data_IF_400627451578
#
_entry.id   IF_400627451578
#
_cell.length_a   1.000
_cell.length_b   1.000
_cell.length_c   1.000
_cell.angle_alpha   90.00
_cell.angle_beta   90.00
_cell.angle_gamma   90.00
#
_symmetry.space_group_name_H-M   'P 1'
#
loop_
_entity.id
_entity.type
_entity.pdbx_description
1 polymer ?
#
# COMPACT_ATOMS: atom_id res chain seq x y z
N UNK A 1 -5.92 -18.15 -11.41
CA UNK A 1 -5.59 -16.71 -10.63
C UNK A 1 -4.45 -15.89 -10.95
N UNK A 2 -4.18 -15.66 -12.74
CA UNK A 2 -2.60 -15.17 -13.14
C UNK A 2 -3.19 -13.86 -12.81
N UNK A 3 -4.21 -12.97 -12.42
CA UNK A 3 -4.12 -11.65 -12.74
C UNK A 3 -3.84 -11.10 -11.00
N UNK A 4 -4.38 -11.49 -9.76
CA UNK A 4 -4.38 -11.39 -9.00
C UNK A 4 -3.08 -11.66 -8.43
N UNK A 5 -2.14 -13.05 -8.89
CA UNK A 5 -0.96 -12.90 -8.56
C UNK A 5 0.39 -11.94 -9.22
N UNK A 6 0.18 -11.48 -10.31
CA UNK A 6 0.12 -10.63 -10.73
C UNK A 6 0.85 -9.29 -9.89
N UNK A 7 -0.81 -8.71 -9.36
CA UNK A 7 -1.26 -7.54 -8.86
C UNK A 7 -0.48 -7.25 -7.58
N UNK A 8 -0.42 -8.67 -6.73
CA UNK A 8 0.60 -9.15 -5.64
C UNK A 8 1.61 -8.92 -5.67
N UNK A 9 2.32 -9.07 -6.89
CA UNK A 9 3.79 -9.03 -7.08
C UNK A 9 4.09 -7.40 -7.04
N UNK A 10 3.39 -6.83 -7.82
CA UNK A 10 3.09 -5.39 -8.04
C UNK A 10 3.66 -4.23 -6.47
N UNK A 11 2.11 -5.02 -6.28
CA UNK A 11 2.23 -4.15 -5.09
C UNK A 11 3.10 -4.59 -4.05
N UNK A 12 3.92 -5.51 -3.79
CA UNK A 12 5.03 -5.88 -2.73
C UNK A 12 5.94 -5.44 -3.54
N UNK A 13 6.01 -5.04 -4.64
CA UNK A 13 7.49 -4.48 -4.91
C UNK A 13 7.27 -2.90 -5.04
N UNK A 14 6.01 -2.37 -4.80
CA UNK A 14 5.64 -1.02 -4.44
C UNK A 14 6.24 -0.79 -3.21
N UNK A 15 5.93 -2.18 -1.96
CA UNK A 15 5.74 -1.91 -0.65
C UNK A 15 7.36 -1.94 -0.42
N UNK A 16 8.25 -2.75 -1.10
CA UNK A 16 9.42 -2.84 -1.07
C UNK A 16 9.96 -1.47 -1.73
N UNK A 17 9.45 -0.77 -2.50
CA UNK A 17 10.48 0.71 -2.55
C UNK A 17 10.19 1.68 -1.64
N UNK A 18 8.82 1.51 -1.29
CA UNK A 18 8.31 2.22 0.09
C UNK A 18 9.60 1.79 1.42
N UNK A 19 9.96 0.67 1.39
CA UNK A 19 10.57 0.49 2.72
C UNK A 19 11.62 0.75 2.49
N UNK A 20 12.57 0.74 1.80
CA UNK A 20 13.83 1.02 1.30
C UNK A 20 13.92 2.77 0.88
N UNK A 21 12.92 3.16 0.56
CA UNK A 21 12.77 4.84 0.56
C UNK A 21 12.50 5.34 1.95
N UNK A 22 11.66 4.85 2.38
CA UNK A 22 11.36 5.52 4.08
C UNK A 22 11.70 5.22 4.81
N UNK A 23 12.77 4.14 4.93
CA UNK A 23 13.71 3.59 5.73
C UNK A 23 15.07 4.13 5.63
N UNK A 24 15.62 4.22 4.54
CA UNK A 24 16.79 4.70 4.31
C UNK A 24 17.13 6.52 4.49
N UNK A 25 15.68 6.81 3.47
CA UNK A 25 15.93 8.56 3.02
C UNK A 25 14.47 9.12 3.20
N UNK A 26 14.33 8.91 4.75
CA UNK A 26 12.91 9.24 5.49
C UNK A 26 12.84 10.77 4.86
N UNK A 27 13.65 11.53 5.27
CA UNK A 27 13.32 13.53 4.95
C UNK A 27 13.14 13.60 3.60
N UNK A 28 13.44 12.61 2.81
CA UNK A 28 13.13 12.95 1.16
C UNK A 28 11.77 12.32 0.68
N UNK A 29 11.29 11.55 1.69
CA UNK A 29 10.50 11.42 1.51
C UNK A 29 9.33 12.01 2.04
N UNK A 30 9.86 12.58 2.93
CA UNK A 30 8.58 13.64 3.94
C UNK A 30 8.68 14.73 2.87
N UNK A 31 9.98 15.72 2.74
CA UNK A 31 9.96 16.69 2.62
C UNK A 31 10.21 16.84 1.24
N UNK A 32 10.50 16.41 0.25
CA UNK A 32 11.10 16.77 -1.06
C UNK A 32 9.85 15.70 -2.10
N UNK A 33 9.45 14.93 -1.74
CA UNK A 33 8.21 13.76 -2.30
C UNK A 33 7.06 14.48 -1.81
N UNK A 34 6.93 14.54 -0.62
CA UNK A 34 5.48 14.88 0.19
C UNK A 34 5.30 16.59 0.35
N UNK A 35 6.68 17.45 0.28
CA UNK A 35 6.52 18.80 0.68
C UNK A 35 6.00 19.23 2.04
N UNK A 36 6.26 18.55 2.91
CA UNK A 36 6.69 18.74 4.40
C UNK A 36 7.32 19.17 5.18
N UNK A 37 7.21 20.05 5.94
CA UNK A 37 8.03 20.81 6.83
C UNK A 37 8.49 19.30 7.89
N UNK A 38 10.10 20.28 7.65
CA UNK A 38 11.16 19.22 8.25
C UNK A 38 10.79 18.48 10.17
N UNK A 39 10.37 17.46 9.56
CA UNK A 39 10.16 16.87 11.01
C UNK A 39 11.37 16.74 12.28
N UNK A 40 10.68 16.98 13.58
CA UNK A 40 11.66 16.73 14.60
C UNK A 40 11.96 15.33 14.53
N UNK A 41 11.55 14.31 14.55
CA UNK A 41 11.72 12.60 14.22
C UNK A 41 11.34 12.04 13.20
N UNK A 42 12.16 10.91 12.81
CA UNK A 42 11.64 10.44 10.92
C UNK A 42 10.89 9.04 11.95
N UNK A 43 10.53 8.94 13.10
CA UNK A 43 10.77 7.74 13.94
C UNK A 43 9.52 6.85 13.05
N UNK A 44 8.20 7.43 13.21
CA UNK A 44 6.96 6.88 12.34
C UNK A 44 7.71 6.61 10.69
N UNK A 45 8.11 7.06 10.00
CA UNK A 45 8.35 7.03 8.70
C UNK A 45 9.29 5.95 8.84
N UNK A 46 10.22 5.36 9.70
CA UNK A 46 11.12 4.37 9.32
C UNK A 46 10.13 2.98 9.77
N UNK A 47 9.20 3.29 11.47
CA UNK A 47 8.07 2.01 11.45
C UNK A 47 7.33 2.08 10.20
N UNK A 48 7.02 2.86 9.83
CA UNK A 48 5.98 2.25 8.39
C UNK A 48 6.79 1.74 7.18
N UNK A 49 8.29 2.27 7.04
CA UNK A 49 8.69 1.08 6.37
C UNK A 49 9.10 -0.24 6.80
N UNK A 50 9.32 -0.28 7.83
CA UNK A 50 9.56 -1.55 8.44
C UNK A 50 7.84 -2.60 8.61
N UNK A 51 6.96 -2.00 8.24
CA UNK A 51 5.79 -2.62 8.34
C UNK A 51 5.50 -2.61 6.87
N UNK A 52 5.67 -1.83 5.69
CA UNK A 52 5.74 -2.19 4.18
C UNK A 52 6.65 -3.51 4.34
N UNK A 53 7.79 -3.83 4.09
CA UNK A 53 8.71 -4.88 4.27
C UNK A 53 8.10 -6.14 4.61
N UNK A 54 7.65 -5.78 6.01
CA UNK A 54 6.83 -7.09 6.22
C UNK A 54 5.39 -7.39 5.88
N UNK A 55 4.87 -6.61 5.08
CA UNK A 55 3.92 -6.32 4.09
C UNK A 55 3.66 -7.11 2.75
N UNK A 56 4.97 -6.49 2.29
CA UNK A 56 5.87 -7.12 0.66
C UNK A 56 6.02 -8.78 0.87
N UNK A 57 6.60 -9.18 1.52
CA UNK A 57 6.74 -10.65 2.12
C UNK A 57 5.62 -11.47 2.23
N UNK A 58 4.91 -11.22 3.00
CA UNK A 58 3.21 -11.35 2.91
C UNK A 58 2.40 -11.86 1.56
N UNK A 59 2.53 -10.54 1.12
CA UNK A 59 1.82 -10.61 -0.26
C UNK A 59 2.57 -11.57 -1.29
N UNK A 60 3.98 -11.66 -1.37
CA UNK A 60 4.45 -12.72 -2.00
C UNK A 60 4.64 -13.78 -1.49
N UNK A 61 4.19 -14.15 -0.08
CA UNK A 61 3.72 -15.72 -0.05
C UNK A 61 2.33 -16.01 -0.13
N UNK A 62 1.33 -15.22 -0.19
CA UNK A 62 0.03 -15.11 -1.01
C UNK A 62 0.36 -15.61 -2.24
N UNK A 63 1.26 -14.67 -2.73
CA UNK A 63 1.37 -15.10 -4.19
C UNK A 63 1.82 -16.38 -4.77
N UNK A 64 2.33 -16.65 -4.19
CA UNK A 64 3.53 -17.91 -4.45
C UNK A 64 2.08 -19.41 -3.90
N UNK A 65 1.28 -19.21 -2.99
CA UNK A 65 0.24 -19.81 -2.87
C UNK A 65 -0.92 -19.83 -3.01
N UNK A 66 -1.18 -19.11 -3.93
CA UNK A 66 -2.26 -18.01 -4.39
C UNK A 66 -3.66 -19.10 -4.31
N UNK A 67 -3.49 -20.65 -4.84
CA UNK A 67 -4.39 -21.92 -5.23
C UNK A 67 -5.03 -21.41 -3.54
N UNK A 68 -4.42 -21.78 -2.44
CA UNK A 68 -4.65 -22.61 -1.28
C UNK A 68 -5.28 -21.15 -0.72
N UNK A 69 -4.34 -19.98 -0.72
CA UNK A 69 -4.19 -18.83 0.55
C UNK A 69 -5.12 -17.10 -0.42
N UNK A 70 -5.31 -17.87 -1.77
CA UNK A 70 -6.38 -16.26 -2.74
C UNK A 70 -6.93 -15.65 -1.26
N UNK A 71 -8.02 -16.38 -0.36
CA UNK A 71 -8.68 -15.36 0.38
C UNK A 71 -8.14 -14.42 1.03
N UNK A 72 -6.57 -14.58 1.53
CA UNK A 72 -5.76 -13.82 2.21
C UNK A 72 -5.74 -12.85 1.39
N UNK A 73 -6.11 -12.60 0.25
CA UNK A 73 -5.91 -11.28 -0.87
C UNK A 73 -6.87 -10.03 0.24
N UNK A 74 -7.85 -10.55 0.63
CA UNK A 74 -8.97 -9.56 0.84
C UNK A 74 -8.16 -8.65 2.61
N UNK A 75 -6.97 -9.15 3.02
CA UNK A 75 -6.76 -8.56 4.22
C UNK A 75 -5.57 -7.21 3.17
N UNK A 76 -5.55 -7.32 2.28
CA UNK A 76 -4.55 -6.56 1.67
C UNK A 76 -5.45 -5.23 0.66
N UNK A 77 -6.73 -6.10 0.63
CA UNK A 77 -7.66 -5.05 -0.31
C UNK A 77 -7.94 -4.33 0.60
N UNK A 78 -8.43 -4.70 2.02
CA UNK A 78 -8.75 -4.01 3.27
C UNK A 78 -8.55 -2.89 3.77
N UNK A 79 -6.81 -2.89 4.26
CA UNK A 79 -5.75 -2.73 4.41
C UNK A 79 -5.45 -1.22 3.39
N UNK A 80 -5.43 -1.67 2.05
CA UNK A 80 -5.34 -0.32 1.24
C UNK A 80 -6.28 0.50 1.21
N UNK A 81 -7.81 -0.03 1.18
CA UNK A 81 -8.61 0.59 0.96
C UNK A 81 -8.82 1.87 2.56
N UNK A 82 -8.96 1.47 3.43
CA UNK A 82 -8.46 1.76 4.86
C UNK A 82 -7.29 3.25 4.62
N UNK A 83 -6.33 2.71 4.12
CA UNK A 83 -5.57 3.66 4.00
C UNK A 83 -5.56 4.71 3.44
N UNK A 84 -6.37 4.27 1.99
CA UNK A 84 -6.54 5.46 0.43
C UNK A 84 -7.87 5.87 1.81
N UNK A 85 -8.67 5.56 2.51
CA UNK A 85 -9.68 6.53 2.81
C UNK A 85 -9.02 7.63 4.19
N UNK A 86 -8.44 7.07 5.04
CA UNK A 86 -7.37 7.69 5.80
C UNK A 86 -6.83 8.89 5.34
N UNK A 87 -6.37 8.60 4.52
CA UNK A 87 -5.63 9.45 3.73
C UNK A 87 -6.01 10.64 3.33
N UNK A 88 -7.39 10.69 2.22
CA UNK A 88 -8.15 10.98 1.46
C UNK A 88 -9.30 12.11 2.68
N UNK A 89 -8.96 11.58 3.99
CA UNK A 89 -9.67 12.07 4.82
C UNK A 89 -8.56 13.41 5.58
N UNK A 90 -7.42 12.62 5.68
CA UNK A 90 -6.12 14.06 5.97
C UNK A 90 -6.24 14.81 5.43
N UNK A 91 -6.29 14.50 4.08
CA UNK A 91 -6.03 15.45 2.96
C UNK A 91 -6.84 16.69 3.04
N UNK A 92 -8.49 15.81 3.61
CA UNK A 92 -9.32 17.01 3.11
C UNK A 92 -10.16 17.77 4.29
N UNK A 93 -9.33 17.60 5.53
CA UNK A 93 -9.54 17.91 6.96
C UNK A 93 -8.49 18.69 7.15
N UNK A 94 -7.26 18.47 6.53
CA UNK A 94 -6.13 19.51 6.94
C UNK A 94 -5.08 18.79 8.14
N UNK A 95 -5.44 17.45 8.63
CA UNK A 95 -5.58 16.62 10.03
C UNK A 95 -3.84 16.81 10.18
N UNK A 96 -3.04 17.09 9.36
CA UNK A 96 -1.42 16.69 9.77
C UNK A 96 -0.53 17.40 9.19
N UNK A 97 -0.39 18.56 8.25
CA UNK A 97 -0.02 19.73 8.75
C UNK A 97 -0.52 21.27 7.29
N UNK A 98 -0.18 22.11 7.82
CA UNK A 98 -0.17 23.53 7.75
C UNK A 98 0.19 24.35 6.15
N UNK A 99 0.98 23.70 5.37
CA UNK A 99 1.22 24.08 3.41
C UNK A 99 1.36 23.05 2.48
N UNK A 100 0.55 21.56 2.73
CA UNK A 100 0.40 21.03 1.47
C UNK A 100 -0.33 19.72 1.47
N UNK A 101 -1.17 19.36 1.03
CA UNK A 101 -1.73 17.99 0.88
C UNK A 101 -1.16 17.40 0.17
N UNK A 102 -0.68 17.14 -0.66
CA UNK A 102 -0.31 16.48 -1.91
C UNK A 102 0.61 15.62 -1.43
N UNK A 103 1.09 15.04 -0.28
CA UNK A 103 1.53 13.45 0.24
C UNK A 103 0.38 12.82 0.73
N UNK A 104 -0.56 13.07 1.05
CA UNK A 104 -1.60 12.72 1.44
C UNK A 104 -2.85 12.31 0.26
N UNK A 105 -3.03 12.99 -1.10
CA UNK A 105 -3.29 12.76 -1.84
C UNK A 105 -3.00 11.50 -2.91
N UNK A 106 -1.45 11.54 -3.00
CA UNK A 106 -0.59 10.32 -3.02
C UNK A 106 -0.52 9.22 -2.91
N UNK A 107 -1.22 9.17 -1.52
CA UNK A 107 -1.42 8.29 -0.68
C UNK A 107 -2.71 7.68 -1.28
N UNK A 108 -3.23 8.33 -1.48
CA UNK A 108 -4.63 8.10 -1.20
C UNK A 108 -5.13 7.70 -2.83
N UNK A 109 -4.43 8.28 -3.61
CA UNK A 109 -4.57 7.27 -4.95
C UNK A 109 -3.64 6.08 -5.32
N UNK A 110 -2.41 5.98 -4.76
CA UNK A 110 -1.73 4.81 -4.60
C UNK A 110 -2.70 3.84 -3.89
N UNK A 111 -3.15 4.19 -3.01
CA UNK A 111 -3.56 2.90 -2.40
C UNK A 111 -5.05 2.38 -2.60
N UNK A 112 -5.87 3.31 -3.18
CA UNK A 112 -7.33 3.17 -3.76
C UNK A 112 -7.14 2.55 -5.01
N UNK A 113 -5.87 2.72 -5.76
CA UNK A 113 -5.65 1.90 -7.12
C UNK A 113 -5.20 0.66 -6.72
N UNK A 114 -4.04 0.37 -5.77
CA UNK A 114 -4.09 -1.04 -5.13
C UNK A 114 -5.52 -1.73 -4.86
N UNK A 115 -6.12 -1.53 -3.65
CA UNK A 115 -7.13 -1.84 -3.56
C UNK A 115 -8.13 -2.06 -4.52
N UNK A 116 -8.58 -1.23 -5.63
CA UNK A 116 -8.85 -1.78 -6.82
C UNK A 116 -8.56 -3.31 -7.86
N UNK A 117 -6.46 -3.06 -7.70
CA UNK A 117 -6.68 -3.96 -8.70
C UNK A 117 -6.89 -5.16 -7.90
N UNK A 118 -6.65 -4.93 -6.74
CA UNK A 118 -6.79 -6.49 -6.20
C UNK A 118 -8.19 -6.70 -5.83
N UNK A 119 -8.79 -5.97 -5.79
CA UNK A 119 -10.13 -6.32 -5.98
C UNK A 119 -10.91 -7.03 -7.12
N UNK A 120 -10.33 -6.27 -8.16
CA UNK A 120 -10.21 -6.87 -9.63
C UNK A 120 -9.97 -8.29 -10.08
N UNK A 121 -8.67 -8.55 -9.12
CA UNK A 121 -7.68 -9.22 -9.37
C UNK A 121 -8.51 -10.63 -8.45
N UNK A 122 -9.11 -10.03 -7.38
CA UNK A 122 -10.09 -11.42 -6.37
C UNK A 122 -11.19 -11.54 -7.17
N UNK A 123 -12.18 -10.95 -7.96
CA UNK A 123 -13.57 -10.96 -8.69
C UNK A 123 -13.24 -12.02 -9.65
N UNK A 124 -12.18 -11.85 -10.44
CA UNK A 124 -11.84 -12.60 -11.40
C UNK A 124 -11.59 -14.03 -11.22
N UNK A 125 -10.41 -14.13 -9.75
CA UNK A 125 -10.55 -15.58 -9.46
C UNK A 125 -11.47 -16.30 -9.04
N UNK A 126 -12.70 -15.50 -8.57
CA UNK A 126 -13.97 -16.48 -8.59
C UNK A 126 -15.05 -16.64 -9.68
N UNK A 127 -14.24 -16.55 -11.39
CA UNK A 127 -14.75 -17.08 -12.29
C UNK A 127 -13.71 -17.77 -12.93
N UNK A 128 -12.09 -17.93 -12.32
CA UNK A 128 -11.08 -18.54 -13.27
C UNK A 128 -11.16 -20.15 -12.36
N UNK A 129 -11.91 -20.04 -11.08
CA UNK A 129 -12.00 -21.17 -10.47
C UNK A 129 -13.05 -22.46 -11.08
N UNK A 130 -12.49 -23.73 -11.62
CA UNK A 130 -13.27 -24.51 -12.05
C UNK A 130 -13.41 -25.42 -10.44
N UNK A 131 -14.98 -25.28 -10.13
CA UNK A 131 -15.33 -26.43 -8.85
C UNK A 131 -14.36 -27.77 -9.33
N UNK A 132 -14.11 -28.54 -8.49
CA UNK A 132 -13.51 -29.89 -8.65
C UNK A 132 -14.71 -30.97 -8.16
#
# INVERSE_FOLDING_TARGET
MKLLRKVLYLEATGLLAWAILAGLFPAWVTETLGDQVPLVEYAWVRMSAVQAFGFAMMEVLVAVQIETRWWFAWAFIITAALIALLSAYAALAGLFDSRSPRLWWFLAAAAALNAVALLVGLAKTGLERQPD
#
